data_IF_932020030965
#
_entry.id   IF_932020030965
#
_cell.length_a   1.000
_cell.length_b   1.000
_cell.length_c   1.000
_cell.angle_alpha   90.00
_cell.angle_beta   90.00
_cell.angle_gamma   90.00
#
_symmetry.space_group_name_H-M   'P 1'
#
loop_
_entity.id
_entity.type
_entity.pdbx_description
1 polymer ?
#
# COMPACT_ATOMS: atom_id res chain seq x y z
N UNK A 1 -23.25 23.51 20.41
CA UNK A 1 -22.40 24.51 20.31
C UNK A 1 -21.28 24.23 20.25
N UNK A 2 -20.93 24.18 19.01
CA UNK A 2 -19.46 23.74 18.73
C UNK A 2 -18.65 24.48 17.65
N UNK A 3 -19.05 25.73 17.52
CA UNK A 3 -18.46 26.87 16.59
C UNK A 3 -17.72 28.02 17.38
N UNK A 4 -17.07 27.50 18.29
CA UNK A 4 -16.77 29.02 19.07
C UNK A 4 -15.24 29.39 19.06
N UNK A 5 -14.33 28.26 19.31
CA UNK A 5 -12.96 28.10 19.20
C UNK A 5 -11.54 28.09 18.28
N UNK A 6 -12.31 28.09 17.18
CA UNK A 6 -11.05 28.56 15.81
C UNK A 6 -10.97 29.92 15.48
N UNK A 7 -11.08 30.67 16.46
CA UNK A 7 -10.86 31.88 16.28
C UNK A 7 -9.34 32.49 15.57
N UNK A 8 -8.77 32.20 14.94
CA UNK A 8 -7.92 33.24 14.19
C UNK A 8 -8.66 34.26 13.68
N UNK A 9 -8.19 35.10 13.00
CA UNK A 9 -8.82 36.18 12.01
C UNK A 9 -8.78 35.57 10.63
N UNK A 10 -10.03 35.48 9.83
CA UNK A 10 -10.87 34.73 9.24
C UNK A 10 -9.44 34.64 7.69
N UNK A 11 -8.69 33.77 7.49
CA UNK A 11 -7.65 33.64 6.37
C UNK A 11 -8.64 33.40 5.14
N UNK A 12 -8.13 34.66 4.25
CA UNK A 12 -9.35 34.69 3.22
C UNK A 12 -9.22 33.51 2.51
N UNK A 13 -8.07 32.97 2.44
CA UNK A 13 -7.76 31.35 1.91
C UNK A 13 -8.42 30.38 2.02
N UNK A 14 -8.45 30.39 3.76
CA UNK A 14 -9.09 29.27 4.81
C UNK A 14 -10.40 29.69 4.43
N UNK A 15 -10.92 30.65 3.96
CA UNK A 15 -12.13 30.70 4.14
C UNK A 15 -13.15 29.91 2.77
N UNK A 16 -11.96 30.47 2.05
CA UNK A 16 -11.83 30.29 0.52
C UNK A 16 -12.20 28.90 -0.21
N UNK A 17 -11.33 27.78 1.17
CA UNK A 17 -11.17 25.95 1.14
C UNK A 17 -12.75 26.02 1.16
N UNK A 18 -13.21 26.28 2.57
CA UNK A 18 -14.48 26.13 3.30
C UNK A 18 -15.70 26.02 2.30
N UNK A 19 -15.21 27.58 1.61
CA UNK A 19 -16.84 27.74 0.51
C UNK A 19 -16.66 26.73 -0.77
N UNK A 20 -15.57 25.94 -1.12
CA UNK A 20 -15.34 25.34 -1.69
C UNK A 20 -14.90 23.53 -1.52
N UNK A 21 -15.92 23.43 -0.10
CA UNK A 21 -15.85 22.10 -0.09
C UNK A 21 -16.60 21.19 -0.24
N UNK A 22 -18.02 21.98 -0.30
CA UNK A 22 -18.89 20.82 -0.90
C UNK A 22 -20.06 21.78 -2.16
N UNK A 23 -19.10 22.25 -3.20
CA UNK A 23 -19.64 23.19 -3.61
C UNK A 23 -20.57 22.43 -4.60
N UNK A 24 -21.40 22.42 -6.04
CA UNK A 24 -21.77 21.83 -6.72
C UNK A 24 -21.19 21.60 -8.06
N UNK A 25 -21.26 20.41 -8.46
CA UNK A 25 -19.95 19.91 -9.37
C UNK A 25 -20.02 20.51 -10.61
N UNK A 26 -20.99 21.02 -11.38
CA UNK A 26 -20.64 22.23 -12.58
C UNK A 26 -20.02 23.19 -12.55
N UNK A 27 -20.49 23.40 -11.02
CA UNK A 27 -19.79 24.82 -10.64
C UNK A 27 -18.36 24.45 -10.42
N UNK A 28 -17.65 23.42 -9.89
CA UNK A 28 -16.65 23.20 -9.44
C UNK A 28 -15.95 23.21 -10.97
N UNK A 29 -16.62 22.09 -12.28
CA UNK A 29 -16.33 22.50 -13.07
C UNK A 29 -15.81 23.55 -14.03
N UNK A 30 -16.66 24.27 -13.84
CA UNK A 30 -16.75 25.78 -14.49
C UNK A 30 -15.53 26.49 -14.15
N UNK A 31 -15.43 26.37 -12.64
CA UNK A 31 -13.71 26.76 -11.96
C UNK A 31 -12.31 26.05 -12.50
N UNK A 32 -12.80 25.44 -12.73
CA UNK A 32 -11.29 24.23 -13.02
C UNK A 32 -11.02 24.32 -14.98
N UNK A 33 -12.20 24.43 -15.44
CA UNK A 33 -11.94 24.28 -17.21
C UNK A 33 -11.08 25.47 -17.88
N UNK A 34 -11.08 26.26 -17.20
CA UNK A 34 -10.72 27.29 -17.85
C UNK A 34 -9.02 27.19 -17.75
N UNK A 35 -8.85 26.83 -16.40
CA UNK A 35 -7.33 26.48 -16.36
C UNK A 35 -6.65 25.68 -16.68
N UNK A 36 -7.34 24.51 -16.74
CA UNK A 36 -6.49 23.25 -17.76
C UNK A 36 -6.97 23.20 -19.02
N UNK A 37 -7.51 24.02 -19.72
CA UNK A 37 -7.53 24.68 -21.18
C UNK A 37 -6.10 24.64 -22.05
N UNK A 38 -6.06 23.98 -22.78
CA UNK A 38 -4.63 23.80 -23.80
C UNK A 38 -4.66 24.21 -24.93
N UNK A 39 -3.87 25.08 -25.56
CA UNK A 39 -3.91 24.99 -27.26
C UNK A 39 -3.86 23.52 -27.72
N UNK A 40 -4.10 23.73 -28.91
CA UNK A 40 -4.70 22.53 -29.84
C UNK A 40 -2.83 21.88 -30.29
N UNK A 41 -1.80 22.43 -29.94
CA UNK A 41 -0.84 22.43 -30.43
C UNK A 41 0.06 21.71 -29.05
N UNK A 42 -0.27 22.03 -27.48
CA UNK A 42 0.10 21.54 -26.53
C UNK A 42 -0.71 20.08 -26.64
N UNK A 43 -2.21 19.84 -26.68
CA UNK A 43 -3.10 18.65 -26.95
C UNK A 43 -2.68 17.75 -27.95
N UNK A 44 -2.32 17.95 -28.70
CA UNK A 44 -1.47 17.15 -29.90
C UNK A 44 -0.19 16.82 -29.36
N UNK A 45 0.92 17.32 -28.63
CA UNK A 45 1.83 17.02 -28.04
C UNK A 45 1.72 15.71 -27.30
N UNK A 46 0.80 16.48 -25.77
CA UNK A 46 0.83 15.63 -24.92
C UNK A 46 -0.14 13.96 -25.25
N UNK A 47 -1.18 14.53 -26.20
CA UNK A 47 -1.64 12.92 -26.78
C UNK A 47 -0.56 11.66 -27.46
N UNK A 48 0.42 12.69 -28.03
CA UNK A 48 1.37 11.56 -28.76
C UNK A 48 2.64 10.84 -27.78
N UNK A 49 3.04 11.96 -26.70
CA UNK A 49 3.44 11.80 -25.49
C UNK A 49 3.28 10.16 -24.80
N UNK A 50 1.26 10.36 -24.10
CA UNK A 50 1.00 9.63 -23.68
C UNK A 50 0.63 8.39 -24.68
N UNK A 51 0.42 8.35 -25.76
CA UNK A 51 0.28 7.36 -26.22
C UNK A 51 2.05 6.51 -26.89
N UNK A 52 3.04 6.77 -26.92
CA UNK A 52 4.40 6.50 -26.66
C UNK A 52 4.40 5.94 -25.65
N UNK A 53 4.12 6.58 -24.19
CA UNK A 53 3.93 5.82 -23.03
C UNK A 53 3.04 4.34 -22.81
N UNK A 54 2.06 4.86 -23.49
CA UNK A 54 0.66 3.73 -22.84
C UNK A 54 1.61 2.48 -23.49
N UNK A 55 1.90 2.26 -25.19
CA UNK A 55 2.55 1.51 -26.16
C UNK A 55 3.85 0.68 -25.33
N UNK A 56 4.86 1.46 -25.08
CA UNK A 56 5.87 1.03 -24.53
C UNK A 56 5.08 0.11 -23.11
N UNK A 57 4.53 0.50 -22.17
CA UNK A 57 4.11 0.22 -20.78
C UNK A 57 3.73 -1.44 -21.37
N UNK A 58 2.26 -1.46 -22.05
CA UNK A 58 2.40 -2.37 -22.82
C UNK A 58 3.19 -3.95 -23.40
N UNK A 59 3.93 -3.00 -24.19
CA UNK A 59 5.38 -4.03 -24.67
C UNK A 59 6.25 -4.76 -23.67
N UNK A 60 6.14 -3.58 -22.29
CA UNK A 60 6.86 -4.00 -21.14
C UNK A 60 6.18 -5.12 -20.38
N UNK A 61 4.83 -4.61 -20.03
CA UNK A 61 4.60 -5.59 -19.17
C UNK A 61 4.51 -7.34 -19.88
N UNK A 62 4.32 -7.38 -21.35
CA UNK A 62 4.26 -8.76 -21.91
C UNK A 62 5.73 -9.61 -21.51
N UNK A 63 6.80 -9.09 -20.61
CA UNK A 63 7.65 -9.36 -20.71
C UNK A 63 7.97 -9.72 -19.04
N UNK A 64 7.28 -9.20 -17.91
CA UNK A 64 7.28 -9.25 -16.58
C UNK A 64 6.06 -9.96 -16.38
N UNK A 65 6.16 -11.52 -16.57
CA UNK A 65 4.93 -12.19 -15.90
C UNK A 65 4.87 -12.01 -14.39
N UNK A 66 3.46 -11.52 -13.96
CA UNK A 66 3.05 -11.79 -12.92
C UNK A 66 2.39 -12.81 -12.37
N UNK A 67 1.70 -12.04 -11.52
CA UNK A 67 0.43 -12.75 -11.12
C UNK A 67 -0.73 -13.19 -12.06
N UNK A 68 -0.96 -12.61 -13.22
CA UNK A 68 -1.57 -12.66 -14.42
C UNK A 68 -0.65 -13.99 -15.31
N UNK A 69 0.48 -14.19 -15.57
CA UNK A 69 1.11 -15.17 -15.82
C UNK A 69 0.94 -16.59 -15.06
N UNK A 70 1.31 -16.51 -13.43
CA UNK A 70 0.72 -17.22 -12.56
C UNK A 70 -1.01 -18.03 -12.92
N UNK A 71 -1.77 -17.06 -13.25
CA UNK A 71 -2.99 -17.62 -13.53
C UNK A 71 -3.29 -18.33 -14.78
N UNK A 72 -2.23 -17.77 -15.57
CA UNK A 72 -2.24 -18.56 -17.25
C UNK A 72 -1.11 -19.59 -16.94
N UNK A 73 -0.32 -19.59 -16.48
CA UNK A 73 0.72 -20.71 -16.63
C UNK A 73 -0.30 -22.16 -15.93
N UNK A 74 -0.85 -21.80 -14.94
CA UNK A 74 -1.56 -23.03 -14.25
C UNK A 74 -3.27 -23.11 -14.48
N UNK A 75 -3.71 -22.30 -15.49
CA UNK A 75 -5.12 -21.95 -15.71
C UNK A 75 -6.19 -22.23 -14.58
N UNK A 76 -5.71 -21.05 -14.11
CA UNK A 76 -6.20 -20.90 -12.65
C UNK A 76 -7.61 -20.25 -12.89
N UNK A 77 -9.01 -20.63 -12.46
CA UNK A 77 -10.00 -19.41 -12.08
C UNK A 77 -9.53 -18.23 -11.34
N UNK A 78 -9.92 -17.15 -11.38
CA UNK A 78 -10.33 -16.20 -10.35
C UNK A 78 -9.87 -16.47 -9.02
N UNK A 79 -11.10 -17.11 -8.78
CA UNK A 79 -11.61 -17.79 -7.77
C UNK A 79 -10.28 -18.71 -6.81
N UNK A 80 -9.97 -20.06 -8.03
CA UNK A 80 -8.56 -20.12 -7.52
C UNK A 80 -7.37 -19.34 -6.75
N UNK A 81 -6.92 -18.00 -8.03
CA UNK A 81 -5.93 -17.49 -7.60
C UNK A 81 -6.04 -16.58 -6.58
N UNK A 82 -7.08 -16.21 -6.00
CA UNK A 82 -7.37 -15.24 -4.44
C UNK A 82 -7.01 -16.77 -3.15
N UNK A 83 -7.36 -17.68 -3.44
CA UNK A 83 -7.67 -18.37 -2.42
C UNK A 83 -5.90 -19.35 -2.27
N UNK A 84 -5.59 -19.37 -3.35
CA UNK A 84 -4.26 -19.97 -3.68
C UNK A 84 -2.89 -18.61 -3.02
N UNK A 85 -3.55 -17.16 -3.02
CA UNK A 85 -2.93 -16.06 -2.27
C UNK A 85 -3.31 -16.08 -0.52
N UNK A 86 -4.74 -16.12 -0.41
CA UNK A 86 -4.79 -16.33 1.02
C UNK A 86 -3.44 -17.37 1.75
N UNK A 87 -3.62 -18.44 0.88
CA UNK A 87 -2.70 -19.72 1.83
C UNK A 87 -1.17 -19.14 1.51
N UNK A 88 -0.92 -18.82 0.76
CA UNK A 88 0.47 -17.61 0.56
C UNK A 88 0.61 -16.60 1.71
N UNK A 89 -0.18 -15.86 2.07
CA UNK A 89 -0.36 -15.15 3.15
C UNK A 89 -0.27 -15.14 4.29
N UNK A 90 -0.93 -16.33 4.49
CA UNK A 90 -0.66 -17.41 5.72
C UNK A 90 0.76 -18.50 5.91
N UNK A 91 1.14 -18.45 4.80
CA UNK A 91 2.54 -19.07 4.96
C UNK A 91 4.04 -18.10 5.32
N UNK A 92 3.42 -17.08 5.26
CA UNK A 92 4.12 -16.03 5.02
C UNK A 92 4.46 -15.57 6.53
N UNK A 93 3.13 -15.38 7.30
CA UNK A 93 3.37 -15.37 8.64
C UNK A 93 4.28 -16.52 9.65
N UNK A 94 4.71 -17.55 8.88
CA UNK A 94 5.44 -18.35 9.49
C UNK A 94 7.02 -18.24 9.14
N UNK A 95 8.23 -17.72 10.60
CA UNK A 95 9.01 -16.62 10.31
C UNK A 95 10.11 -17.26 9.78
N UNK A 96 10.58 -18.67 10.09
CA UNK A 96 11.50 -19.68 9.19
C UNK A 96 10.93 -20.33 8.23
N UNK A 97 11.82 -20.73 7.24
CA UNK A 97 11.56 -21.09 5.63
C UNK A 97 11.41 -22.53 5.94
N UNK A 98 12.02 -23.19 7.24
CA UNK A 98 12.35 -24.81 7.23
C UNK A 98 10.90 -25.40 7.75
N UNK A 99 10.21 -24.36 8.51
CA UNK A 99 9.05 -24.82 9.02
C UNK A 99 7.52 -24.37 7.52
N UNK A 100 8.00 -23.50 7.14
CA UNK A 100 6.98 -23.12 6.29
C UNK A 100 7.16 -24.64 5.48
N UNK A 101 8.26 -24.68 4.38
CA UNK A 101 8.14 -26.08 3.80
C UNK A 101 8.12 -27.24 4.50
N UNK A 102 8.08 -27.57 5.67
CA UNK A 102 7.41 -28.61 6.26
C UNK A 102 5.88 -28.52 6.67
N UNK A 103 5.55 -27.44 6.53
CA UNK A 103 3.97 -27.36 6.80
C UNK A 103 3.12 -27.41 5.36
N UNK A 104 4.00 -27.07 4.38
CA UNK A 104 3.54 -26.87 2.66
C UNK A 104 3.75 -28.75 2.85
N UNK A 105 4.83 -29.06 3.16
CA UNK A 105 4.93 -31.03 3.12
C UNK A 105 3.98 -31.90 3.64
N UNK A 106 3.87 -31.21 4.44
CA UNK A 106 2.43 -32.20 5.43
C UNK A 106 1.45 -32.11 5.56
N UNK A 107 0.81 -30.52 5.31
CA UNK A 107 -0.35 -30.49 5.80
C UNK A 107 -1.16 -30.00 4.33
N UNK A 108 -0.30 -30.10 3.55
CA UNK A 108 -1.15 -29.42 1.92
C UNK A 108 -1.37 -31.18 1.12
N UNK A 109 -0.17 -31.81 1.56
CA UNK A 109 -0.26 -33.39 1.04
C UNK A 109 -1.24 -34.46 0.93
N UNK A 110 -1.02 -34.12 2.99
CA UNK A 110 -2.45 -35.21 3.64
C UNK A 110 -3.71 -35.43 3.13
N UNK A 111 -4.15 -33.61 3.20
CA UNK A 111 -5.40 -33.27 2.82
C UNK A 111 -6.06 -33.75 4.06
N UNK A 112 -5.75 -33.46 5.05
CA UNK A 112 -5.91 -33.37 6.40
C UNK A 112 -6.07 -32.12 6.79
N UNK A 113 -7.15 -31.72 5.99
CA UNK A 113 -7.47 -30.61 6.34
C UNK A 113 -8.55 -30.26 7.60
N UNK A 114 -7.61 -30.03 9.17
CA UNK A 114 -8.49 -30.65 10.02
C UNK A 114 -9.29 -29.16 10.54
N UNK A 115 -10.59 -29.34 11.33
CA UNK A 115 -11.42 -27.91 11.43
C UNK A 115 -10.86 -26.87 12.34
N UNK A 116 -9.76 -26.80 12.64
CA UNK A 116 -8.64 -26.26 13.46
C UNK A 116 -8.34 -24.55 12.11
N UNK A 117 -8.55 -24.90 11.10
CA UNK A 117 -8.32 -23.72 10.03
C UNK A 117 -10.07 -23.11 9.70
N UNK A 118 -10.57 -23.79 10.04
CA UNK A 118 -12.29 -23.10 10.48
C UNK A 118 -12.51 -22.44 11.54
N UNK A 119 -11.83 -22.44 12.96
CA UNK A 119 -11.81 -21.98 13.78
C UNK A 119 -10.71 -20.40 13.66
N UNK A 120 -9.71 -20.30 12.69
CA UNK A 120 -8.99 -19.11 12.65
C UNK A 120 -9.60 -18.11 11.76
N UNK A 121 -10.67 -17.10 11.99
CA UNK A 121 -11.05 -15.63 11.41
C UNK A 121 -9.91 -15.17 10.05
N UNK A 122 -8.15 -15.98 10.29
CA UNK A 122 -6.81 -15.17 10.14
C UNK A 122 -6.81 -15.96 8.71
N UNK A 123 -7.23 -16.87 7.92
CA UNK A 123 -6.77 -17.57 6.38
C UNK A 123 -7.50 -16.46 5.24
N UNK A 124 -8.69 -16.02 5.66
CA UNK A 124 -9.29 -15.22 4.49
C UNK A 124 -9.53 -13.69 4.97
N UNK A 125 -8.48 -13.27 5.82
CA UNK A 125 -8.96 -11.66 6.26
C UNK A 125 -8.75 -10.74 5.14
N UNK A 126 -7.90 -10.85 4.20
CA UNK A 126 -8.09 -10.52 3.07
C UNK A 126 -8.02 -10.94 1.89
N UNK A 127 -8.88 -11.65 1.95
CA UNK A 127 -9.66 -11.70 0.34
C UNK A 127 -9.99 -10.88 -0.46
N UNK A 128 -10.49 -9.73 0.10
CA UNK A 128 -11.01 -8.73 -0.54
C UNK A 128 -9.94 -7.44 -1.27
N UNK A 129 -8.87 -8.21 -0.55
CA UNK A 129 -7.61 -7.61 -1.15
C UNK A 129 -7.01 -7.74 -2.04
N UNK A 130 -7.43 -9.44 -2.12
CA UNK A 130 -6.89 -9.90 -2.98
C UNK A 130 -7.69 -10.16 -4.31
N UNK A 131 -8.86 -10.23 -3.91
CA UNK A 131 -10.43 -9.78 -4.88
C UNK A 131 -10.01 -8.82 -5.83
N UNK A 132 -9.58 -7.55 -5.26
CA UNK A 132 -9.73 -6.48 -5.87
C UNK A 132 -8.54 -6.45 -6.67
N UNK A 133 -7.10 -6.90 -6.54
CA UNK A 133 -6.05 -6.92 -7.34
C UNK A 133 -6.09 -8.17 -8.34
N UNK A 134 -7.08 -9.22 -8.53
CA UNK A 134 -7.15 -9.97 -9.23
C UNK A 134 -8.65 -9.44 -10.42
N UNK A 135 -9.34 -9.32 -9.81
CA UNK A 135 -10.55 -8.72 -10.63
C UNK A 135 -10.91 -7.10 -11.08
N UNK A 136 -10.19 -6.19 -10.46
CA UNK A 136 -10.46 -4.72 -10.32
C UNK A 136 -11.30 -4.30 -9.74
N UNK A 137 -12.34 -5.35 -9.55
CA UNK A 137 -13.44 -4.90 -7.87
C UNK A 137 -13.48 -5.45 -6.42
N UNK A 138 -13.84 -4.63 -6.29
CA UNK A 138 -13.93 -4.87 -4.88
C UNK A 138 -15.17 -5.89 -4.59
N UNK A 139 -15.09 -7.25 -3.72
CA UNK A 139 -15.35 -8.16 -3.50
C UNK A 139 -16.22 -8.23 -2.19
N UNK A 140 -17.50 -8.02 -1.84
CA UNK A 140 -17.94 -8.45 -0.32
C UNK A 140 -18.00 -9.83 -0.48
N UNK A 141 -17.29 -10.50 0.54
CA UNK A 141 -17.61 -11.74 0.89
C UNK A 141 -18.33 -12.02 2.29
N UNK A 142 -19.56 -12.28 1.93
CA UNK A 142 -20.19 -12.75 3.31
C UNK A 142 -19.70 -14.01 3.72
N UNK A 143 -19.99 -14.46 5.57
CA UNK A 143 -20.06 -15.92 5.56
C UNK A 143 -20.33 -17.04 5.21
N UNK A 144 -21.81 -17.24 4.57
CA UNK A 144 -21.93 -17.97 4.02
C UNK A 144 -20.89 -18.80 2.78
N UNK A 145 -20.05 -18.07 2.58
CA UNK A 145 -19.08 -18.70 1.29
C UNK A 145 -17.85 -19.10 1.64
N UNK A 146 -17.64 -18.86 2.92
CA UNK A 146 -16.71 -19.67 3.75
C UNK A 146 -16.33 -21.19 3.15
N UNK A 147 -17.06 -22.04 3.51
CA UNK A 147 -17.38 -23.48 3.45
C UNK A 147 -16.96 -23.67 1.20
N UNK A 148 -17.53 -22.89 0.99
CA UNK A 148 -17.80 -23.23 -0.86
C UNK A 148 -16.03 -22.63 -0.75
N UNK A 149 -15.45 -22.00 -0.48
CA UNK A 149 -14.16 -21.43 -0.67
C UNK A 149 -13.19 -22.66 -0.55
N UNK A 150 -13.25 -23.47 1.22
CA UNK A 150 -12.51 -24.42 1.56
C UNK A 150 -12.83 -25.72 0.54
N UNK A 151 -14.10 -26.07 0.09
CA UNK A 151 -14.00 -27.09 -0.62
C UNK A 151 -13.02 -26.46 -2.53
N UNK A 152 -13.85 -25.52 -2.55
CA UNK A 152 -12.65 -24.70 -3.87
C UNK A 152 -11.00 -24.92 -3.74
N UNK A 153 -10.99 -24.72 -2.28
CA UNK A 153 -9.45 -24.74 -1.93
C UNK A 153 -8.96 -26.64 -2.50
N UNK A 154 -9.74 -27.10 -1.93
CA UNK A 154 -9.21 -28.87 -1.51
C UNK A 154 -9.53 -29.08 -3.23
N UNK A 155 -10.22 -28.59 -4.00
CA UNK A 155 -10.35 -29.02 -5.20
C UNK A 155 -9.11 -28.30 -6.07
N UNK A 156 -8.34 -27.14 -6.02
CA UNK A 156 -7.21 -26.44 -6.72
C UNK A 156 -5.98 -27.23 -6.34
N UNK A 157 -6.00 -27.65 -4.47
CA UNK A 157 -5.18 -28.05 -4.35
C UNK A 157 -4.72 -29.99 -5.20
N UNK A 158 -5.82 -30.71 -5.32
CA UNK A 158 -6.04 -31.59 -5.74
C UNK A 158 -5.85 -32.27 -6.80
N UNK A 159 -6.12 -30.96 -7.41
CA UNK A 159 -6.32 -30.69 -9.03
C UNK A 159 -4.52 -30.55 -9.34
N UNK A 160 -3.77 -29.58 -9.03
CA UNK A 160 -2.64 -28.69 -9.27
C UNK A 160 -1.10 -29.55 -8.45
N UNK A 161 -1.32 -30.09 -7.43
CA UNK A 161 -0.48 -30.93 -6.61
C UNK A 161 0.70 -29.76 -6.15
N UNK A 162 1.56 -30.55 -5.05
CA UNK A 162 2.53 -30.07 -4.39
C UNK A 162 3.34 -28.53 -5.07
N UNK A 163 3.97 -29.31 -6.62
CA UNK A 163 4.93 -28.52 -6.90
C UNK A 163 4.39 -27.11 -7.55
N UNK A 164 3.56 -27.15 -8.30
CA UNK A 164 2.22 -26.20 -8.12
C UNK A 164 1.97 -25.20 -7.05
N UNK A 165 1.63 -25.86 -6.32
CA UNK A 165 1.36 -24.52 -5.21
C UNK A 165 2.53 -24.32 -4.60
N UNK A 166 4.09 -25.04 -4.49
CA UNK A 166 5.52 -24.31 -4.20
C UNK A 166 6.35 -23.38 -4.96
N UNK A 167 5.24 -23.39 -6.13
CA UNK A 167 6.45 -22.56 -7.11
C UNK A 167 5.19 -21.20 -7.37
N UNK A 168 3.50 -21.27 -7.03
CA UNK A 168 2.68 -20.09 -7.22
C UNK A 168 3.07 -19.51 -5.65
N UNK A 169 3.64 -20.18 -4.34
CA UNK A 169 3.75 -19.57 -3.45
C UNK A 169 5.33 -18.59 -2.92
N UNK A 170 6.16 -19.46 -4.26
CA UNK A 170 6.95 -18.71 -4.25
C UNK A 170 7.25 -17.09 -5.39
N UNK A 171 6.51 -16.89 -6.28
CA UNK A 171 5.68 -16.37 -6.57
C UNK A 171 5.05 -14.91 -6.09
N UNK A 172 3.82 -15.65 -4.82
CA UNK A 172 3.21 -14.72 -4.39
C UNK A 172 3.66 -14.00 -3.13
N UNK A 173 4.97 -14.56 -2.63
CA UNK A 173 5.89 -13.99 -1.91
C UNK A 173 6.97 -12.79 -2.76
N UNK A 174 6.97 -13.14 -3.70
CA UNK A 174 8.10 -12.16 -4.90
C UNK A 174 7.19 -11.06 -4.90
N UNK A 175 5.71 -11.52 -5.29
CA UNK A 175 4.82 -10.29 -5.30
C UNK A 175 4.41 -9.25 -4.32
N UNK A 176 4.11 -10.16 -3.09
CA UNK A 176 4.20 -9.25 -2.05
C UNK A 176 4.89 -8.18 -1.89
N UNK A 177 6.43 -9.22 -1.46
CA UNK A 177 7.62 -8.64 -1.11
C UNK A 177 7.98 -7.46 -2.26
N UNK A 178 7.29 -7.61 -2.88
CA UNK A 178 8.46 -6.65 -4.42
C UNK A 178 7.61 -5.30 -5.12
N UNK A 179 6.34 -5.69 -5.02
CA UNK A 179 5.34 -4.87 -5.90
C UNK A 179 4.66 -3.93 -4.48
N UNK A 180 4.13 -4.29 -3.60
CA UNK A 180 3.35 -3.69 -2.55
C UNK A 180 4.63 -2.84 -1.39
N UNK A 181 6.05 -3.17 -1.14
CA UNK A 181 6.62 -2.60 -0.23
C UNK A 181 8.04 -2.76 -0.41
N UNK A 182 8.84 -1.48 -0.55
CA UNK A 182 10.16 -1.70 -1.04
C UNK A 182 11.03 -2.68 -0.20
N UNK A 183 10.92 -2.62 0.87
CA UNK A 183 11.47 -3.77 1.81
C UNK A 183 11.42 -3.80 3.08
N UNK A 184 11.40 -4.61 3.84
CA UNK A 184 10.42 -4.78 4.84
C UNK A 184 10.85 -3.83 6.29
N UNK A 185 12.56 -3.29 5.96
CA UNK A 185 12.77 -2.08 6.68
C UNK A 185 13.84 -1.28 5.96
N UNK A 186 12.90 -0.11 6.50
CA UNK A 186 13.93 1.33 6.14
C UNK A 186 14.81 1.36 5.39
N UNK A 187 16.32 0.42 6.27
CA UNK A 187 17.48 -0.03 5.44
C UNK A 187 17.19 -1.15 4.25
N UNK A 188 16.69 -1.52 3.95
CA UNK A 188 16.62 -2.49 3.14
C UNK A 188 15.68 -2.16 1.71
N UNK A 189 14.96 -1.38 2.32
CA UNK A 189 14.07 -0.61 0.93
C UNK A 189 15.29 0.89 0.62
N UNK A 190 16.41 1.55 0.93
CA UNK A 190 16.93 2.45 0.96
C UNK A 190 18.29 1.33 0.19
N UNK A 191 18.69 0.35 0.90
CA UNK A 191 19.88 -0.33 0.13
C UNK A 191 19.44 -0.89 -1.40
N UNK A 192 18.14 -1.04 -1.57
CA UNK A 192 17.30 -1.65 -3.16
C UNK A 192 17.13 -0.49 -3.95
N UNK A 193 16.74 1.26 -3.30
CA UNK A 193 17.13 1.84 -4.55
C UNK A 193 18.08 2.32 -4.82
N UNK A 194 19.20 2.02 -4.52
CA UNK A 194 20.47 2.57 -5.16
C UNK A 194 20.47 2.72 -6.74
N UNK A 195 20.18 1.21 -6.93
CA UNK A 195 19.94 1.09 -8.18
C UNK A 195 19.18 1.62 -9.28
N UNK A 196 17.95 2.19 -9.21
CA UNK A 196 17.15 3.27 -9.64
C UNK A 196 17.66 4.33 -9.63
N UNK A 197 18.35 4.94 -8.37
CA UNK A 197 18.89 6.18 -8.08
C UNK A 197 19.70 6.27 -9.37
N UNK A 198 20.74 5.48 -9.10
CA UNK A 198 21.97 5.71 -10.54
C UNK A 198 21.36 6.39 -11.90
N UNK A 199 19.55 5.75 -11.96
CA UNK A 199 19.08 5.91 -13.03
C UNK A 199 18.39 7.43 -12.87
N UNK A 200 18.72 8.21 -12.05
CA UNK A 200 18.03 9.59 -12.06
C UNK A 200 16.61 9.35 -11.20
N UNK A 201 16.65 8.65 -10.88
CA UNK A 201 15.20 7.84 -9.81
C UNK A 201 15.33 8.78 -8.64
N UNK A 202 14.16 9.68 -7.67
CA UNK A 202 14.34 10.00 -6.66
C UNK A 202 12.77 9.23 -5.99
N UNK A 203 13.19 8.94 -4.42
CA UNK A 203 12.52 8.05 -3.42
C UNK A 203 11.63 9.05 -2.79
N UNK A 204 10.40 8.68 -2.44
CA UNK A 204 10.02 9.13 -1.01
C UNK A 204 9.56 8.08 -0.27
N UNK A 205 10.07 7.68 1.13
CA UNK A 205 9.43 6.38 1.62
C UNK A 205 8.53 6.54 2.36
N UNK A 206 7.20 5.93 2.08
CA UNK A 206 5.91 5.91 3.18
C UNK A 206 6.22 4.98 3.81
N UNK A 207 6.21 4.89 5.63
CA UNK A 207 6.08 4.26 6.42
C UNK A 207 5.03 3.27 6.77
N UNK A 208 4.05 3.15 5.70
CA UNK A 208 2.74 3.17 6.09
C UNK A 208 1.90 2.83 7.39
N UNK A 209 2.43 3.34 8.40
CA UNK A 209 1.76 3.63 9.51
C UNK A 209 0.55 4.88 9.03
N UNK A 210 -0.99 4.33 9.43
CA UNK A 210 -2.04 5.16 9.81
C UNK A 210 -2.99 4.73 10.99
N UNK A 211 -3.58 6.30 11.33
CA UNK A 211 -5.12 5.70 12.13
C UNK A 211 -4.47 5.29 13.22
N UNK A 212 -3.62 5.46 14.21
CA UNK A 212 -3.13 5.20 15.18
C UNK A 212 -4.64 5.12 16.55
N UNK A 213 -4.99 4.00 16.74
CA UNK A 213 -6.13 3.61 17.98
C UNK A 213 -5.67 4.12 19.06
N UNK A 214 -4.16 3.77 19.82
CA UNK A 214 -4.29 4.12 21.41
C UNK A 214 -3.10 5.13 21.44
N UNK A 215 -2.03 5.88 22.03
CA UNK A 215 -1.14 6.20 22.21
C UNK A 215 0.02 5.76 21.91
N UNK A 216 0.02 4.39 22.62
CA UNK A 216 1.08 3.86 22.31
C UNK A 216 1.55 3.10 20.86
N UNK A 217 0.37 3.24 20.03
CA UNK A 217 0.34 2.86 18.69
C UNK A 217 1.24 4.48 17.94
N UNK A 218 0.61 5.56 18.44
CA UNK A 218 1.04 6.57 17.56
C UNK A 218 2.79 7.00 18.45
N UNK A 219 2.89 6.62 19.52
CA UNK A 219 4.36 6.69 19.68
C UNK A 219 5.20 5.36 18.92
N UNK A 220 4.85 4.13 18.76
CA UNK A 220 5.42 3.56 17.79
C UNK A 220 5.61 3.78 16.51
N UNK A 221 4.84 4.92 15.85
CA UNK A 221 4.43 5.35 14.51
C UNK A 221 5.38 6.45 14.82
N UNK A 222 5.54 7.35 15.35
CA UNK A 222 6.30 8.65 15.86
C UNK A 222 8.09 7.94 16.07
N UNK A 223 7.94 6.88 16.49
CA UNK A 223 9.51 6.27 16.79
C UNK A 223 9.91 5.67 15.05
N UNK A 224 9.20 5.16 14.58
CA UNK A 224 9.52 4.60 13.48
C UNK A 224 9.89 5.62 12.36
N UNK A 225 9.46 6.75 12.68
CA UNK A 225 9.33 7.94 11.54
C UNK A 225 11.06 8.78 11.56
N UNK A 226 11.23 8.53 13.01
CA UNK A 226 12.45 9.26 13.81
C UNK A 226 13.40 8.37 13.11
N UNK A 227 13.53 7.09 13.20
CA UNK A 227 14.43 6.28 12.88
C UNK A 227 14.49 5.95 11.73
N UNK A 228 13.51 6.05 10.63
CA UNK A 228 13.19 6.34 9.25
C UNK A 228 14.35 7.52 9.21
N UNK A 229 14.05 8.71 9.49
CA UNK A 229 14.42 9.71 9.08
C UNK A 229 16.19 9.90 8.87
N UNK A 230 16.17 9.24 9.94
CA UNK A 230 18.13 9.11 10.13
C UNK A 230 18.68 7.83 9.46
N UNK A 231 17.98 7.09 9.12
CA UNK A 231 18.57 6.29 7.96
C UNK A 231 18.29 6.60 6.22
N UNK A 232 17.52 7.35 5.84
CA UNK A 232 17.01 8.26 4.31
C UNK A 232 18.57 9.09 4.71
N UNK A 233 18.21 10.45 5.68
CA UNK A 233 19.25 11.67 5.24
C UNK A 233 20.53 10.61 5.54
N UNK A 234 20.86 9.67 6.23
CA UNK A 234 22.28 9.02 6.05
C UNK A 234 22.66 8.83 4.44
N UNK A 235 21.79 8.29 3.44
CA UNK A 235 21.13 7.99 2.67
C UNK A 235 21.55 9.31 1.52
N UNK A 236 21.26 10.31 2.07
CA UNK A 236 20.93 11.23 0.98
C UNK A 236 21.78 12.08 0.83
N UNK A 237 22.92 11.74 1.74
CA UNK A 237 24.43 12.13 1.72
C UNK A 237 24.72 13.37 1.58
N UNK A 238 23.63 14.22 1.51
CA UNK A 238 23.78 16.37 1.18
C UNK A 238 23.41 16.20 -0.11
N UNK A 239 22.40 15.63 -0.81
CA UNK A 239 22.18 15.66 -2.30
C UNK A 239 20.82 17.03 -2.10
N UNK A 240 20.73 17.22 -1.19
CA UNK A 240 19.31 18.28 -0.76
C UNK A 240 18.33 18.08 -1.23
N UNK A 241 16.85 18.31 -0.48
CA UNK A 241 15.94 17.78 -0.34
C UNK A 241 15.14 17.55 -2.07
N UNK A 242 15.59 18.04 -3.13
CA UNK A 242 15.15 17.78 -4.33
C UNK A 242 15.32 16.33 -4.79
N UNK A 243 16.95 15.96 -4.94
CA UNK A 243 17.58 14.84 -5.44
C UNK A 243 18.20 13.90 -4.10
N UNK A 244 17.91 14.00 -3.07
CA UNK A 244 17.76 13.41 -2.34
C UNK A 244 16.39 12.36 -1.65
N UNK A 245 16.69 11.15 -1.10
CA UNK A 245 15.46 10.30 -1.15
C UNK A 245 14.51 11.28 0.59
N UNK A 246 13.55 11.03 0.44
CA UNK A 246 12.75 11.86 1.45
C UNK A 246 11.81 10.68 2.06
N UNK A 247 10.96 11.28 2.67
CA UNK A 247 9.69 10.90 3.57
C UNK A 247 8.37 10.93 3.82
N UNK A 248 7.42 10.35 3.53
CA UNK A 248 5.61 10.92 3.65
C UNK A 248 5.52 10.30 5.23
N UNK A 249 4.67 11.23 5.99
CA UNK A 249 4.15 11.33 7.05
C UNK A 249 2.93 11.35 7.14
N UNK A 250 1.83 11.03 7.63
CA UNK A 250 0.77 10.98 7.88
C UNK A 250 0.17 11.30 9.53
N UNK A 251 -0.34 12.51 9.80
CA UNK A 251 -0.72 12.77 11.19
C UNK A 251 -1.42 12.20 11.94
N UNK A 252 -2.20 11.09 10.92
CA UNK A 252 -3.53 10.22 11.76
C UNK A 252 -2.83 9.19 12.29
N UNK A 253 -1.21 9.21 11.84
CA UNK A 253 -0.24 7.93 12.66
C UNK A 253 0.36 8.82 13.94
N UNK A 254 0.16 10.06 14.19
CA UNK A 254 1.15 10.34 15.19
C UNK A 254 0.23 10.63 16.21
N UNK A 255 -1.03 10.65 16.12
CA UNK A 255 -2.25 10.91 17.06
C UNK A 255 -2.95 10.46 17.20
N UNK A 256 -3.61 9.91 18.31
CA UNK A 256 -4.98 8.94 18.19
C UNK A 256 -6.22 9.77 17.82
N UNK A 257 -6.51 11.14 18.05
CA UNK A 257 -7.62 11.64 18.27
C UNK A 257 -7.27 12.34 17.20
N UNK A 258 -6.68 12.43 15.46
CA UNK A 258 -7.05 13.02 14.77
C UNK A 258 -8.16 13.66 14.29
N UNK A 259 -8.93 14.10 14.78
CA UNK A 259 -10.33 14.60 14.22
C UNK A 259 -10.66 15.24 14.63
N UNK A 260 -12.02 15.90 14.11
CA UNK A 260 -12.57 17.44 14.08
C UNK A 260 -13.45 17.95 15.63
N UNK A 261 -13.95 16.82 15.62
CA UNK A 261 -14.68 16.92 17.32
C UNK A 261 -12.96 16.53 18.32
N UNK A 262 -12.82 17.14 17.94
CA UNK A 262 -10.50 16.60 18.99
C UNK A 262 -10.15 17.85 18.96
N UNK A 263 -9.95 18.95 17.87
CA UNK A 263 -9.11 19.83 17.33
C UNK A 263 -8.49 20.45 18.16
N UNK A 264 -8.80 20.99 19.14
CA UNK A 264 -8.28 21.80 20.55
C UNK A 264 -6.70 20.90 20.47
N UNK A 265 -7.35 19.15 20.96
CA UNK A 265 -6.49 18.36 21.05
C UNK A 265 -5.04 18.20 19.91
N UNK A 266 -5.69 17.89 19.04
CA UNK A 266 -4.82 17.92 18.11
C UNK A 266 -4.02 19.09 17.52
N UNK A 267 -4.46 19.71 17.95
CA UNK A 267 -3.79 21.44 17.61
C UNK A 267 -2.90 21.68 18.27
N UNK A 268 -2.84 21.32 19.79
CA UNK A 268 -2.00 21.13 20.61
C UNK A 268 -1.22 20.41 20.71
N UNK A 269 -1.38 19.25 20.33
CA UNK A 269 -0.17 17.88 20.49
C UNK A 269 0.31 17.70 19.26
N UNK A 270 -0.27 18.07 18.10
CA UNK A 270 0.66 17.26 16.88
C UNK A 270 1.61 17.97 16.14
N UNK A 271 1.33 19.28 16.37
CA UNK A 271 2.29 20.24 16.04
C UNK A 271 3.79 20.64 16.71
N UNK A 272 4.14 19.93 17.85
CA UNK A 272 5.16 19.88 18.05
C UNK A 272 5.39 18.67 17.92
N UNK A 273 5.07 17.65 17.94
CA UNK A 273 5.78 15.98 17.60
C UNK A 273 6.03 16.28 15.83
N UNK A 274 5.28 16.85 14.84
CA UNK A 274 5.42 17.02 13.52
C UNK A 274 6.52 18.00 13.19
N UNK A 275 7.04 18.83 13.95
CA UNK A 275 7.67 19.98 13.91
C UNK A 275 9.43 19.42 14.19
N UNK A 276 9.66 18.27 15.43
CA UNK A 276 10.45 17.65 15.94
C UNK A 276 10.53 16.54 14.91
N UNK A 277 10.08 16.68 14.26
CA UNK A 277 10.10 15.19 12.93
C UNK A 277 10.78 16.48 11.88
N UNK A 278 10.22 17.67 11.45
CA UNK A 278 10.67 18.09 10.46
C UNK A 278 12.29 18.95 10.89
N UNK A 279 12.46 19.07 12.06
CA UNK A 279 13.58 19.57 12.43
C UNK A 279 14.86 18.61 12.48
N UNK A 280 15.13 17.55 12.48
CA UNK A 280 15.11 16.28 12.64
C UNK A 280 15.32 15.98 11.02
N UNK A 281 14.60 16.09 10.15
CA UNK A 281 14.77 15.90 9.03
C UNK A 281 15.79 17.04 8.09
N UNK A 282 15.44 18.66 8.88
CA UNK A 282 16.81 19.18 8.13
C UNK A 282 17.75 19.35 8.85
N UNK A 283 18.71 18.31 9.75
CA UNK A 283 19.52 18.08 10.18
C UNK A 283 20.10 17.32 9.00
N UNK A 284 19.43 17.04 7.63
CA UNK A 284 20.02 16.29 6.78
C UNK A 284 19.38 17.18 5.72
N UNK A 285 19.40 17.97 5.78
CA UNK A 285 18.78 18.87 4.42
C UNK A 285 17.53 18.62 3.89
#
# INVERSE_FOLDING_TARGET
MLHTQLSNPICPLRQKIRDFYRIDEDQAVDHILPQAEVNMRARSRAWERARKMVLQIRREQERHGGVDALLNEFSLSTAEGIVLMCLAEALLRVPDKDTQDELIRDKLTQGEWTPHLGNSDSLFVNVSAWGLLFTGNMVEYADEKKKAQFGLLKKTIGRLGEPVIRKSMTIAMKVMGRQFVMGETIKAAVKRAKSKESHGYVYSYDMLGEGARTQEDADRYYQSYESAIHVIGKAANGKGPIHSPGISVKLSAIHPRYEFTHSERALAEIPAKLKALCLLAKQYD
#
